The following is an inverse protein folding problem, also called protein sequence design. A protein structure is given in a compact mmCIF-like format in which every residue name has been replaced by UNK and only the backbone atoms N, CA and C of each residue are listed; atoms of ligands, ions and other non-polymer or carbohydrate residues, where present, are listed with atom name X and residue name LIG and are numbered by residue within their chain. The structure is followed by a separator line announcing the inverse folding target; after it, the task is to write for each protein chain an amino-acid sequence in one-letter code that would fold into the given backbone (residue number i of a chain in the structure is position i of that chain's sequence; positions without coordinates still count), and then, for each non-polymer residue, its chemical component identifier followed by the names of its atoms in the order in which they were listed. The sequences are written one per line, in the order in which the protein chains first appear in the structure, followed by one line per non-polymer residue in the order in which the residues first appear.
data_IF_877832667097
#
_entry.id   IF_877832667097
#
_cell.length_a   1.000
_cell.length_b   1.000
_cell.length_c   1.000
_cell.angle_alpha   90.00
_cell.angle_beta   90.00
_cell.angle_gamma   90.00
#
_symmetry.space_group_name_H-M   'P 1'
#
loop_
_entity.id
_entity.type
_entity.pdbx_description
1 polymer ?
#
# COMPACT_ATOMS: atom_id res chain seq x y z
N UNK A 1 1.68 33.60 -18.70
CA UNK A 1 1.76 32.41 -17.54
C UNK A 1 3.23 32.01 -18.26
N UNK A 2 4.21 31.41 -17.14
CA UNK A 2 5.24 30.72 -17.08
C UNK A 2 5.12 29.37 -16.75
N UNK A 3 5.53 28.98 -17.94
CA UNK A 3 5.55 27.15 -17.80
C UNK A 3 6.63 26.25 -16.91
N UNK A 4 7.85 27.11 -17.19
CA UNK A 4 9.06 26.47 -16.13
C UNK A 4 8.43 26.09 -14.67
N UNK A 5 7.69 27.41 -13.73
CA UNK A 5 7.44 27.80 -12.67
C UNK A 5 6.40 26.06 -12.44
N UNK A 6 5.18 26.20 -13.79
CA UNK A 6 4.27 25.35 -13.60
C UNK A 6 4.92 23.99 -13.32
N UNK A 7 5.92 24.47 -14.35
CA UNK A 7 6.73 22.51 -14.22
C UNK A 7 7.16 22.01 -13.37
N UNK A 8 7.85 22.84 -12.67
CA UNK A 8 8.76 22.92 -11.03
C UNK A 8 7.82 22.70 -10.29
N UNK A 9 5.91 22.70 -9.68
CA UNK A 9 4.98 23.25 -9.10
C UNK A 9 4.72 21.77 -9.10
N UNK A 10 4.49 21.15 -10.42
CA UNK A 10 4.13 19.77 -10.91
C UNK A 10 5.25 18.80 -10.20
N UNK A 11 6.35 18.91 -10.42
CA UNK A 11 7.26 17.94 -9.92
C UNK A 11 7.03 18.00 -8.43
N UNK A 12 7.08 19.29 -8.07
CA UNK A 12 7.01 19.66 -6.65
C UNK A 12 5.87 18.43 -5.65
N UNK A 13 4.62 18.55 -6.57
CA UNK A 13 3.63 18.09 -5.87
C UNK A 13 3.97 16.27 -6.14
N UNK A 14 4.58 16.00 -7.42
CA UNK A 14 4.94 14.51 -7.51
C UNK A 14 5.96 13.86 -6.88
N UNK A 15 6.74 14.46 -6.02
CA UNK A 15 7.57 14.03 -5.49
C UNK A 15 7.06 14.16 -3.76
N UNK A 16 6.41 15.09 -3.56
CA UNK A 16 5.47 14.99 -2.77
C UNK A 16 4.37 14.06 -2.50
N UNK A 17 3.99 13.55 -3.36
CA UNK A 17 2.74 12.44 -3.25
C UNK A 17 3.51 11.11 -3.19
N UNK A 18 4.69 10.96 -4.12
CA UNK A 18 5.44 9.86 -3.81
C UNK A 18 6.10 9.70 -2.65
N UNK A 19 6.63 10.44 -1.80
CA UNK A 19 6.69 10.37 -0.20
C UNK A 19 6.02 10.15 0.88
N UNK A 20 4.50 10.78 0.98
CA UNK A 20 3.53 10.47 1.23
C UNK A 20 2.91 9.13 0.98
N UNK A 21 2.95 8.33 -0.12
CA UNK A 21 2.98 7.11 -0.85
C UNK A 21 3.70 6.12 0.21
N UNK A 22 5.06 6.53 -0.24
CA UNK A 22 6.30 5.66 0.84
C UNK A 22 6.09 5.35 2.01
N UNK A 23 5.86 6.84 2.45
CA UNK A 23 5.33 6.57 4.10
C UNK A 23 4.07 6.18 4.94
N UNK A 24 3.12 5.68 3.87
CA UNK A 24 2.06 4.73 4.65
C UNK A 24 2.63 3.26 4.75
N UNK A 25 1.63 3.00 5.92
CA UNK A 25 1.84 1.78 6.42
C UNK A 25 0.77 0.89 6.37
N UNK A 26 0.29 0.24 5.41
CA UNK A 26 -1.22 -1.24 5.10
C UNK A 26 -0.85 -2.04 5.76
N UNK A 27 -1.45 -2.75 6.74
CA UNK A 27 -1.18 -3.88 7.08
C UNK A 27 -2.08 -5.06 7.05
N UNK A 28 -2.17 -6.22 6.41
CA UNK A 28 -2.82 -6.99 5.78
C UNK A 28 -2.28 -8.60 6.56
N UNK A 29 -3.54 -9.14 6.81
CA UNK A 29 -3.09 -10.81 7.22
C UNK A 29 -4.00 -11.78 6.70
N UNK A 30 -3.83 -12.77 6.83
CA UNK A 30 -3.71 -14.21 7.16
C UNK A 30 -3.85 -15.25 7.58
N UNK A 31 -4.82 -16.58 7.20
CA UNK A 31 -4.97 -17.34 8.23
C UNK A 31 -5.28 -17.23 9.75
N UNK A 32 -5.98 -16.36 9.82
CA UNK A 32 -6.37 -15.73 11.33
C UNK A 32 -5.56 -14.85 12.10
N UNK A 33 -4.79 -14.25 11.43
CA UNK A 33 -3.65 -13.13 11.65
C UNK A 33 -2.60 -13.81 11.76
N UNK A 34 -1.92 -15.33 11.29
CA UNK A 34 -1.24 -16.28 11.68
C UNK A 34 0.28 -15.33 11.16
N UNK A 35 0.00 -14.75 9.50
CA UNK A 35 0.84 -14.27 8.76
C UNK A 35 0.04 -12.62 9.02
N UNK A 36 1.43 -11.52 9.09
CA UNK A 36 0.86 -10.02 8.72
C UNK A 36 1.92 -9.45 8.08
N UNK A 37 1.50 -8.89 6.75
CA UNK A 37 2.32 -8.21 5.95
C UNK A 37 1.76 -6.73 6.04
N UNK A 38 3.44 -5.87 5.95
CA UNK A 38 3.37 -4.37 6.55
C UNK A 38 3.61 -3.87 4.89
N UNK A 39 2.54 -3.44 3.99
CA UNK A 39 3.16 -2.74 2.88
C UNK A 39 2.62 -0.88 2.91
N UNK A 40 3.81 -0.82 1.83
CA UNK A 40 3.61 0.89 1.42
C UNK A 40 2.41 1.10 0.30
N UNK A 41 2.54 2.86 0.16
CA UNK A 41 1.61 2.84 -0.78
C UNK A 41 2.32 2.52 -2.20
N UNK A 42 3.69 2.56 -1.74
CA UNK A 42 4.36 2.66 -3.67
C UNK A 42 4.48 0.46 -3.61
N UNK A 43 3.80 -0.10 -2.72
CA UNK A 43 3.57 -1.93 -2.87
C UNK A 43 5.20 -2.10 -2.63
N UNK A 44 5.58 -1.25 -1.63
CA UNK A 44 7.12 -2.10 -1.14
C UNK A 44 6.65 -2.92 0.22
N UNK A 45 7.06 -4.30 0.30
CA UNK A 45 6.57 -4.53 1.44
C UNK A 45 7.58 -4.34 2.57
N UNK A 46 7.60 -4.27 3.76
CA UNK A 46 8.35 -3.44 4.75
C UNK A 46 8.16 -4.63 6.11
N UNK A 47 7.87 -5.07 5.90
CA UNK A 47 7.50 -6.11 7.00
C UNK A 47 6.66 -7.29 7.06
N UNK A 48 7.05 -8.47 7.25
CA UNK A 48 6.37 -9.90 7.32
C UNK A 48 6.39 -10.60 8.97
N UNK A 49 5.34 -10.57 9.64
CA UNK A 49 5.51 -11.04 10.86
C UNK A 49 4.71 -12.34 10.78
N UNK A 50 5.05 -13.40 10.99
CA UNK A 50 5.07 -14.75 11.13
C UNK A 50 4.58 -15.52 12.56
N UNK A 51 3.45 -16.07 12.83
CA UNK A 51 3.64 -16.66 14.51
C UNK A 51 4.24 -17.92 14.22
N UNK A 52 5.05 -18.20 15.40
CA UNK A 52 5.49 -19.47 15.48
C UNK A 52 4.61 -20.52 15.24
N UNK A 53 3.16 -20.69 15.52
CA UNK A 53 2.56 -21.65 15.35
C UNK A 53 2.15 -21.98 13.61
N UNK A 54 2.73 -20.86 13.02
CA UNK A 54 2.22 -21.06 11.62
C UNK A 54 2.89 -21.48 11.13
N UNK A 55 4.62 -21.83 11.63
CA UNK A 55 5.80 -22.97 11.41
C UNK A 55 5.70 -24.25 11.61
N UNK A 56 5.21 -25.39 10.93
CA UNK A 56 5.50 -26.42 10.65
C UNK A 56 6.57 -27.06 9.67
N UNK A 57 7.67 -27.50 10.02
CA UNK A 57 8.30 -27.77 8.95
C UNK A 57 7.99 -29.27 8.44
N UNK A 58 6.90 -29.93 8.75
CA UNK A 58 6.29 -30.92 8.02
C UNK A 58 5.49 -30.16 6.75
N UNK A 59 4.81 -28.99 6.63
CA UNK A 59 4.31 -28.70 5.80
C UNK A 59 4.37 -27.31 5.70
N UNK A 60 5.43 -27.24 4.90
CA UNK A 60 5.47 -25.63 4.43
C UNK A 60 4.84 -25.13 3.17
N UNK A 61 3.92 -25.76 2.77
CA UNK A 61 2.86 -25.06 1.69
C UNK A 61 2.28 -24.56 2.33
N UNK A 62 1.58 -24.49 3.24
CA UNK A 62 0.16 -23.86 4.52
C UNK A 62 0.93 -22.87 4.21
N UNK A 63 2.56 -22.59 4.65
CA UNK A 63 2.99 -21.45 5.22
C UNK A 63 3.27 -20.68 3.79
N UNK A 64 3.40 -21.15 3.09
CA UNK A 64 3.96 -20.60 1.75
C UNK A 64 2.41 -19.94 1.31
N UNK A 65 1.22 -20.52 1.27
CA UNK A 65 0.02 -19.94 1.04
C UNK A 65 -0.22 -19.01 1.28
N UNK A 66 0.17 -19.21 3.04
CA UNK A 66 -0.36 -18.03 4.31
C UNK A 66 -0.06 -16.65 3.78
N UNK A 67 1.31 -17.14 3.21
CA UNK A 67 2.22 -15.36 3.08
C UNK A 67 1.31 -14.91 1.65
N UNK A 68 1.92 -15.62 0.54
CA UNK A 68 0.64 -15.16 -0.80
C UNK A 68 -0.39 -14.55 -0.47
N UNK A 69 -1.36 -15.27 0.11
CA UNK A 69 -2.13 -15.21 0.67
C UNK A 69 -2.30 -13.38 1.51
N UNK A 70 -1.99 -13.21 2.25
CA UNK A 70 -1.52 -12.19 3.13
C UNK A 70 -0.40 -10.61 2.07
N UNK A 71 0.03 -11.20 1.34
CA UNK A 71 0.67 -10.27 -0.05
C UNK A 71 -0.25 -9.78 -0.89
N UNK A 72 -1.00 -10.91 -1.27
CA UNK A 72 -2.10 -10.23 -2.04
C UNK A 72 -3.07 -9.46 -1.62
N UNK A 73 -3.83 -10.17 -0.27
CA UNK A 73 -4.57 -9.16 0.53
C UNK A 73 -3.98 -7.61 0.74
N UNK A 74 -2.78 -7.35 0.84
CA UNK A 74 -1.90 -6.33 1.57
C UNK A 74 -1.72 -4.98 0.21
N UNK A 75 -1.61 -5.93 -1.20
CA UNK A 75 -1.86 -5.29 -2.45
C UNK A 75 -3.00 -4.97 -2.76
N UNK A 76 -3.69 -5.53 -2.54
CA UNK A 76 -5.32 -4.63 -2.48
C UNK A 76 -5.65 -3.71 -1.66
N UNK A 77 -5.75 -3.86 -0.43
CA UNK A 77 -5.24 -2.46 0.39
C UNK A 77 -4.87 -1.70 0.27
N UNK A 78 -3.91 -1.56 -0.45
CA UNK A 78 -2.97 -0.69 -0.45
C UNK A 78 -3.85 0.17 -1.95
N UNK A 79 -4.19 -0.54 -2.75
CA UNK A 79 -5.02 0.00 -4.37
C UNK A 79 -6.02 0.60 -3.94
N UNK A 80 -6.89 0.62 -2.72
CA UNK A 80 -7.99 0.98 -2.20
C UNK A 80 -7.14 1.96 -1.42
N UNK A 81 -6.91 1.77 -0.81
CA UNK A 81 -5.83 3.26 -0.14
C UNK A 81 -5.31 4.62 -0.65
N UNK A 82 -4.98 3.91 -1.66
CA UNK A 82 -4.24 5.13 -2.99
C UNK A 82 -5.43 5.47 -3.57
N UNK A 83 -6.80 4.70 -4.33
CA UNK A 83 -7.58 5.16 -4.67
C UNK A 83 -8.44 6.51 -4.25
N UNK A 84 -8.18 6.47 -2.40
CA UNK A 84 -9.23 7.08 -1.59
C UNK A 84 -7.92 8.28 -1.48
N UNK A 85 -7.16 8.39 -1.25
CA UNK A 85 -5.98 9.17 -1.19
C UNK A 85 -6.18 10.23 -2.49
N UNK A 86 -6.10 10.13 -3.86
CA UNK A 86 -6.07 10.59 -4.77
C UNK A 86 -7.70 10.73 -5.25
N UNK A 87 -8.66 10.45 -4.85
CA UNK A 87 -9.75 10.78 -4.87
C UNK A 87 -10.25 12.14 -4.03
N UNK A 88 -9.54 11.73 -3.14
CA UNK A 88 -9.67 12.87 -1.98
C UNK A 88 -8.87 14.13 -2.31
N UNK A 89 -8.39 14.22 -3.06
CA UNK A 89 -7.44 14.92 -3.59
C UNK A 89 -7.81 15.33 -4.83
N UNK A 90 -8.46 14.82 -5.84
CA UNK A 90 -8.85 15.77 -7.07
C UNK A 90 -10.28 15.57 -6.89
N UNK A 91 -10.99 15.58 -5.69
CA UNK A 91 -12.24 16.18 -5.28
C UNK A 91 -12.16 16.87 -4.90
N UNK A 92 -11.72 17.41 -4.02
CA UNK A 92 -10.89 19.21 -4.04
C UNK A 92 -10.61 20.38 -4.86
N UNK A 93 -10.31 19.30 -5.90
CA UNK A 93 -9.99 20.33 -6.98
C UNK A 93 -10.94 20.52 -8.33
N UNK A 94 -12.17 19.17 -8.80
CA UNK A 94 -13.32 19.27 -9.24
C UNK A 94 -14.18 19.48 -8.90
N UNK A 95 -14.88 20.31 -8.19
CA UNK A 95 -15.91 20.27 -7.41
C UNK A 95 -17.56 20.48 -8.29
N UNK A 96 -18.43 19.70 -7.53
CA UNK A 96 -19.27 18.83 -8.65
C UNK A 96 -19.28 17.43 -8.88
N UNK A 97 -18.05 16.90 -8.95
CA UNK A 97 -17.75 15.25 -9.25
C UNK A 97 -18.38 14.78 -8.03
N UNK A 98 -19.11 13.50 -7.85
CA UNK A 98 -19.42 12.91 -6.76
C UNK A 98 -18.63 11.46 -7.39
#
# INVERSE_FOLDING_TARGET
MNIQKMMQQAQAMQSKMQEELAAMRIEATSGGGMVKVTMSGTKEVQAVEIEKAAVDPADVETLQDLILAACREASRRVDEAVQKKTASLLGGMMPGMR
#
